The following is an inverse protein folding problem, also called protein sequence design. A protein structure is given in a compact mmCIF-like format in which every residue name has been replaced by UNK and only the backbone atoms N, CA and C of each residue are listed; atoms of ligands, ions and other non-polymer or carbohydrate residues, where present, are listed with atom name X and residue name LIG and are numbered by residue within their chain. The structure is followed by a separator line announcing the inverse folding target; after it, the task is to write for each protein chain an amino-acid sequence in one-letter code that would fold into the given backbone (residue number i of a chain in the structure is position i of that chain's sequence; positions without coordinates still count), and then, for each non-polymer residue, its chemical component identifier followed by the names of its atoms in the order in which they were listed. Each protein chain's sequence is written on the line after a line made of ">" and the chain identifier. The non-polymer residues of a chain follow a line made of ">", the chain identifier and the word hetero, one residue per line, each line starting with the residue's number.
data_IF_341867202499
#
_entry.id   IF_341867202499
#
_cell.length_a   1.000
_cell.length_b   1.000
_cell.length_c   1.000
_cell.angle_alpha   90.00
_cell.angle_beta   90.00
_cell.angle_gamma   90.00
#
_symmetry.space_group_name_H-M   'P 1'
#
loop_
_entity.id
_entity.type
_entity.pdbx_description
1 polymer ?
#
# COMPACT_ATOMS: atom_id res chain seq x y z
N UNK A 1 8.15 9.78 -13.08
CA UNK A 1 8.40 9.88 -11.14
C UNK A 1 7.18 9.26 -10.43
N UNK A 2 7.45 8.02 -10.42
CA UNK A 2 5.97 7.23 -9.71
C UNK A 2 5.92 7.92 -8.03
N UNK A 3 4.97 7.95 -7.77
CA UNK A 3 4.77 8.49 -6.86
C UNK A 3 5.33 7.74 -5.52
N UNK A 4 5.54 8.31 -3.96
CA UNK A 4 6.55 7.30 -3.57
C UNK A 4 5.08 6.94 -2.29
N UNK A 5 4.73 5.41 -2.34
CA UNK A 5 3.47 4.94 -1.38
C UNK A 5 4.32 4.33 -0.03
N UNK A 6 3.62 4.96 0.84
CA UNK A 6 3.65 5.19 2.28
C UNK A 6 2.23 4.17 3.16
N UNK A 7 2.30 2.83 3.68
CA UNK A 7 1.33 2.50 4.28
C UNK A 7 1.79 2.40 5.61
N UNK A 8 1.00 3.23 6.80
CA UNK A 8 1.03 2.67 7.98
C UNK A 8 0.18 1.81 8.74
N UNK A 9 0.41 0.69 9.26
CA UNK A 9 -0.60 -0.27 9.71
C UNK A 9 -0.90 0.51 11.20
N UNK A 10 -1.61 1.48 11.55
CA UNK A 10 -2.23 1.46 12.89
C UNK A 10 -3.50 0.62 13.68
N UNK A 11 -2.63 -0.47 14.44
CA UNK A 11 -3.54 -1.69 14.87
C UNK A 11 -4.84 -1.29 15.47
N UNK A 12 -5.57 -1.72 14.91
CA UNK A 12 -6.98 -2.49 15.25
C UNK A 12 -7.78 -3.40 14.55
N UNK A 13 -7.53 -2.65 13.13
CA UNK A 13 -8.09 -3.75 11.98
C UNK A 13 -7.36 -3.76 10.67
N UNK A 14 -6.16 -3.41 10.33
CA UNK A 14 -5.59 -3.75 8.89
C UNK A 14 -4.38 -4.53 9.22
N UNK A 15 -4.59 -5.46 9.06
CA UNK A 15 -3.83 -6.68 8.94
C UNK A 15 -2.26 -6.52 7.97
N UNK A 16 -1.20 -7.16 8.49
CA UNK A 16 -0.49 -6.77 6.97
C UNK A 16 -0.51 -7.63 5.65
N UNK A 17 -0.99 -8.37 5.86
CA UNK A 17 -1.78 -8.95 4.73
C UNK A 17 -2.76 -7.56 4.02
N UNK A 18 -3.50 -6.80 4.73
CA UNK A 18 -4.18 -5.84 3.76
C UNK A 18 -3.74 -4.65 3.36
N UNK A 19 -2.46 -4.76 4.15
CA UNK A 19 -1.66 -3.73 3.44
C UNK A 19 -0.69 -3.84 2.89
N UNK A 20 -0.24 -5.04 2.66
CA UNK A 20 0.17 -5.46 1.35
C UNK A 20 -0.54 -5.90 -0.28
N UNK A 21 -1.74 -6.37 0.00
CA UNK A 21 -2.63 -5.82 -1.02
C UNK A 21 -3.18 -4.85 -1.24
N UNK A 22 -3.12 -3.62 -0.64
CA UNK A 22 -3.40 -2.08 -0.72
C UNK A 22 -2.13 -1.69 -1.81
N UNK A 23 -0.66 -1.81 -1.61
CA UNK A 23 0.18 -1.87 -2.18
C UNK A 23 -0.03 -2.39 -3.77
N UNK A 24 -0.37 -3.54 -3.95
CA UNK A 24 -0.31 -4.33 -5.63
C UNK A 24 -1.21 -3.26 -5.96
N UNK A 25 -2.06 -3.43 -5.44
CA UNK A 25 -3.54 -2.24 -6.01
C UNK A 25 -3.17 -0.91 -6.39
N UNK A 26 -2.48 -0.28 -5.57
CA UNK A 26 -2.13 0.99 -5.97
C UNK A 26 -1.30 0.89 -6.76
N UNK A 27 0.08 -0.08 -6.87
CA UNK A 27 1.12 0.12 -8.24
C UNK A 27 0.56 0.00 -9.45
N UNK A 28 -0.60 -1.44 -9.14
CA UNK A 28 -1.27 -1.83 -10.61
C UNK A 28 -2.32 -0.74 -11.47
N UNK A 29 -2.96 0.04 -10.26
CA UNK A 29 -3.63 0.81 -10.99
C UNK A 29 -3.28 2.26 -11.40
N UNK A 30 -1.93 2.80 -10.39
CA UNK A 30 -1.93 4.20 -10.15
C UNK A 30 -0.05 4.09 -10.29
N UNK A 31 0.56 3.19 -10.65
CA UNK A 31 2.07 3.00 -10.55
C UNK A 31 2.74 4.01 -9.13
N UNK A 32 2.29 3.55 -7.98
CA UNK A 32 3.19 4.01 -7.25
C UNK A 32 3.55 2.91 -7.06
N UNK A 33 5.27 3.09 -6.37
CA UNK A 33 6.37 2.67 -5.94
C UNK A 33 7.21 3.24 -4.37
N UNK A 34 7.75 2.21 -3.42
CA UNK A 34 8.22 2.39 -2.14
C UNK A 34 9.19 3.40 -2.58
#
# INVERSE_FOLDING_TARGET
>A
MAPKLYIQTNGCQMNEYDSDKMRDVLQASHGFEL
#
